data_IF_055511737271
#
_entry.id   IF_055511737271
#
_cell.length_a   1.000
_cell.length_b   1.000
_cell.length_c   1.000
_cell.angle_alpha   90.00
_cell.angle_beta   90.00
_cell.angle_gamma   90.00
#
_symmetry.space_group_name_H-M   'P 1'
#
loop_
_entity.id
_entity.type
_entity.pdbx_description
1 polymer ?
#
# COMPACT_ATOMS: atom_id res chain seq x y z
N UNK A 1 15.00 1.08 10.14
CA UNK A 1 13.63 1.30 10.68
C UNK A 1 12.98 -0.30 10.34
N UNK A 2 12.47 -0.63 11.80
CA UNK A 2 11.76 -1.41 11.94
C UNK A 2 10.78 -1.81 10.95
N UNK A 3 10.68 -3.64 10.27
CA UNK A 3 9.27 -3.34 9.39
C UNK A 3 9.02 -4.67 9.85
N UNK A 4 7.95 -5.61 9.85
CA UNK A 4 6.87 -6.50 9.31
C UNK A 4 7.64 -7.34 8.05
N UNK A 5 8.66 -8.63 8.19
CA UNK A 5 9.14 -8.68 6.97
C UNK A 5 7.99 -9.37 5.84
N UNK A 6 8.73 -9.29 4.63
CA UNK A 6 8.30 -9.88 3.66
C UNK A 6 8.46 -11.42 3.40
N UNK A 7 7.56 -12.71 3.19
CA UNK A 7 7.93 -14.13 2.47
C UNK A 7 8.68 -14.12 1.18
N UNK A 8 9.54 -14.89 1.18
CA UNK A 8 10.08 -15.14 -0.05
C UNK A 8 9.58 -15.29 -0.99
N UNK A 9 8.19 -15.83 -0.63
CA UNK A 9 7.24 -15.41 -2.44
C UNK A 9 6.76 -14.02 -2.53
N UNK A 10 7.29 -13.51 -1.64
CA UNK A 10 7.07 -11.92 -2.14
C UNK A 10 6.02 -11.13 -1.85
N UNK A 11 5.08 -11.96 -0.82
CA UNK A 11 3.71 -11.51 -0.70
C UNK A 11 4.22 -10.90 0.77
N UNK A 12 3.20 -9.98 1.69
CA UNK A 12 3.36 -9.60 3.54
C UNK A 12 2.54 -10.72 4.03
N UNK A 13 2.11 -11.27 3.80
CA UNK A 13 0.92 -11.91 4.45
C UNK A 13 1.01 -13.64 3.50
N UNK A 14 0.34 -14.20 4.24
CA UNK A 14 -0.36 -15.82 3.17
C UNK A 14 -2.01 -15.43 3.63
N UNK A 15 -3.05 -15.70 2.35
CA UNK A 15 -4.72 -15.89 3.02
C UNK A 15 -4.97 -17.08 3.81
N UNK A 16 -5.50 -16.84 4.96
CA UNK A 16 -6.85 -15.76 4.96
C UNK A 16 -6.04 -15.07 5.97
N UNK A 17 -6.28 -13.72 5.34
CA UNK A 17 -6.05 -12.28 6.76
C UNK A 17 -7.04 -11.96 7.23
N UNK A 18 -7.15 -11.70 8.20
CA UNK A 18 -8.55 -11.37 8.74
C UNK A 18 -8.23 -9.44 9.24
N UNK A 19 -9.11 -8.68 8.57
CA UNK A 19 -9.03 -7.11 9.60
C UNK A 19 -10.01 -6.71 10.10
N UNK A 20 -9.67 -6.01 11.33
CA UNK A 20 -10.91 -5.61 12.14
C UNK A 20 -10.77 -4.22 12.09
N UNK A 21 -11.76 -3.10 12.05
CA UNK A 21 -12.18 -2.08 12.23
C UNK A 21 -12.30 -2.24 14.39
N UNK A 22 -11.81 -1.54 14.48
CA UNK A 22 -11.82 -1.48 16.30
C UNK A 22 -12.34 0.36 16.05
N UNK A 23 -13.66 0.31 17.08
CA UNK A 23 -13.93 1.71 18.06
C UNK A 23 -14.60 1.26 19.19
N UNK A 24 -14.26 2.76 19.93
CA UNK A 24 -15.08 2.39 20.90
C UNK A 24 -15.79 3.87 21.10
N UNK A 25 -17.26 3.18 22.02
CA UNK A 25 -18.49 3.71 22.40
C UNK A 25 -18.31 4.25 23.92
N UNK A 26 -18.54 5.17 24.74
CA UNK A 26 -18.90 5.60 25.98
C UNK A 26 -19.90 5.98 25.79
N UNK A 27 -20.60 4.91 27.32
CA UNK A 27 -21.67 5.26 27.66
C UNK A 27 -21.79 5.21 29.05
N UNK A 28 -22.82 6.37 28.97
CA UNK A 28 -22.90 7.09 30.97
C UNK A 28 -24.16 6.82 30.97
N UNK A 29 -24.58 6.53 32.10
CA UNK A 29 -25.83 6.07 32.51
C UNK A 29 -26.35 7.12 33.61
N UNK A 30 -27.15 8.32 33.32
CA UNK A 30 -27.40 9.05 34.29
C UNK A 30 -28.55 8.85 35.35
N UNK A 31 -28.28 9.85 36.26
CA UNK A 31 -29.76 9.66 37.77
C UNK A 31 -31.14 9.04 37.32
N UNK A 32 -31.44 9.82 36.28
CA UNK A 32 -32.74 9.30 35.61
C UNK A 32 -33.08 7.90 35.17
N UNK A 33 -31.98 7.28 34.63
CA UNK A 33 -32.03 5.91 33.69
C UNK A 33 -31.56 6.17 32.45
N UNK A 34 -31.55 8.04 31.89
CA UNK A 34 -31.50 7.80 30.44
C UNK A 34 -29.50 7.83 30.43
N UNK A 35 -29.26 7.23 28.95
CA UNK A 35 -28.34 6.63 28.41
C UNK A 35 -27.42 7.96 27.81
N UNK A 36 -26.57 8.36 27.86
CA UNK A 36 -25.77 9.58 27.20
C UNK A 36 -24.64 8.38 26.41
N UNK A 37 -24.61 7.95 25.27
CA UNK A 37 -23.79 7.53 24.12
C UNK A 37 -22.19 8.61 23.38
N UNK A 38 -21.37 8.93 23.64
CA UNK A 38 -20.10 9.47 23.37
C UNK A 38 -19.23 8.27 22.30
N UNK A 39 -19.09 8.58 21.00
CA UNK A 39 -18.26 8.06 20.55
C UNK A 39 -16.84 8.94 20.91
N UNK A 40 -15.36 7.61 21.01
CA UNK A 40 -14.73 8.22 21.27
C UNK A 40 -13.62 8.03 19.38
N UNK A 41 -13.30 9.07 19.08
CA UNK A 41 -12.35 8.92 17.68
C UNK A 41 -11.25 8.45 17.88
N UNK A 42 -10.66 9.39 18.94
CA UNK A 42 -9.11 8.75 19.41
C UNK A 42 -8.55 7.30 20.08
N UNK A 43 -9.52 6.65 19.95
CA UNK A 43 -9.59 4.99 20.09
C UNK A 43 -10.31 4.21 18.42
N UNK A 44 -9.79 4.89 17.53
CA UNK A 44 -9.86 4.17 16.31
C UNK A 44 -9.25 3.11 16.02
N UNK A 45 -8.65 2.35 16.02
CA UNK A 45 -8.06 1.20 15.74
C UNK A 45 -7.87 0.19 14.66
N UNK A 46 -6.69 -0.24 14.26
CA UNK A 46 -6.89 -1.32 12.91
C UNK A 46 -6.28 -2.78 13.69
N UNK A 47 -7.13 -3.73 13.70
CA UNK A 47 -5.84 -5.11 13.93
C UNK A 47 -5.93 -5.89 12.49
N UNK A 48 -4.81 -6.81 12.78
CA UNK A 48 -4.80 -7.72 11.25
C UNK A 48 -4.91 -9.15 12.33
N UNK A 49 -5.26 -10.53 12.13
CA UNK A 49 -4.74 -11.84 11.92
C UNK A 49 -4.31 -12.56 11.12
N UNK A 50 -2.99 -12.61 11.07
CA UNK A 50 -2.24 -13.13 9.90
C UNK A 50 -2.16 -14.51 10.61
N UNK A 51 -2.57 -15.38 9.40
CA UNK A 51 -2.31 -17.01 9.60
C UNK A 51 -1.41 -17.82 8.61
N UNK A 52 -0.07 -17.70 8.80
CA UNK A 52 1.12 -17.44 8.34
C UNK A 52 1.38 -19.37 8.21
N UNK A 53 1.20 -20.35 7.33
CA UNK A 53 1.34 -21.57 7.11
C UNK A 53 2.08 -22.08 6.43
N UNK A 54 3.15 -23.18 6.14
CA UNK A 54 3.91 -23.68 5.86
C UNK A 54 5.47 -22.79 5.68
N UNK A 55 5.72 -21.82 6.04
CA UNK A 55 6.96 -20.76 6.59
C UNK A 55 7.88 -22.18 6.63
N UNK A 56 9.12 -21.24 5.54
CA UNK A 56 10.25 -21.71 6.23
C UNK A 56 10.78 -21.34 7.88
N UNK A 57 12.22 -21.90 8.12
CA UNK A 57 12.83 -21.44 9.45
C UNK A 57 12.94 -19.81 8.91
N UNK A 58 13.92 -19.64 7.79
CA UNK A 58 14.26 -18.50 7.64
C UNK A 58 13.01 -16.98 7.73
N UNK A 59 12.10 -17.42 7.13
CA UNK A 59 10.62 -16.64 7.36
C UNK A 59 9.88 -16.42 8.32
N UNK A 60 10.35 -17.97 9.48
CA UNK A 60 9.59 -17.39 10.78
C UNK A 60 10.98 -16.94 11.58
N UNK A 61 12.42 -17.00 11.63
CA UNK A 61 12.94 -16.12 12.24
C UNK A 61 13.29 -15.14 11.75
N UNK A 62 12.73 -14.50 10.85
CA UNK A 62 12.63 -12.90 10.04
C UNK A 62 11.47 -12.29 11.00
N UNK A 63 10.56 -12.98 11.33
CA UNK A 63 9.36 -13.16 12.32
C UNK A 63 9.61 -12.00 13.37
N UNK A 64 10.67 -13.55 14.24
CA UNK A 64 11.04 -13.97 15.53
C UNK A 64 12.01 -12.73 15.72
N UNK A 65 12.78 -12.51 14.85
CA UNK A 65 13.39 -11.50 15.33
C UNK A 65 13.58 -10.28 15.20
N UNK A 66 12.15 -9.64 14.45
CA UNK A 66 11.41 -8.40 14.43
C UNK A 66 10.80 -8.56 16.28
N UNK A 67 10.22 -9.78 16.39
CA UNK A 67 9.27 -9.34 17.57
C UNK A 67 10.36 -9.29 18.63
N UNK A 68 11.35 -9.65 18.99
CA UNK A 68 12.18 -9.56 19.61
C UNK A 68 12.76 -8.23 19.85
N UNK A 69 13.28 -7.72 18.84
CA UNK A 69 13.68 -6.50 18.59
C UNK A 69 12.48 -5.37 19.38
N UNK A 70 10.97 -5.45 18.91
CA UNK A 70 9.97 -4.95 19.29
C UNK A 70 9.35 -5.34 20.78
N UNK A 71 10.56 -6.44 21.32
CA UNK A 71 10.26 -6.42 22.72
C UNK A 71 8.50 -6.61 23.11
N UNK A 72 7.90 -7.44 21.95
CA UNK A 72 6.42 -7.69 22.39
C UNK A 72 6.11 -6.00 21.44
N UNK A 73 4.90 -6.53 22.17
CA UNK A 73 4.21 -4.89 21.98
C UNK A 73 4.46 -3.86 22.19
N UNK A 74 6.09 -3.20 22.42
CA UNK A 74 6.36 -2.51 23.51
C UNK A 74 6.77 -1.70 22.57
N UNK A 75 7.21 -1.69 21.43
CA UNK A 75 8.08 -0.74 20.47
C UNK A 75 6.92 -1.05 18.87
N UNK A 76 7.14 -0.10 18.43
CA UNK A 76 6.43 0.19 16.74
C UNK A 76 6.93 -0.73 15.68
N UNK A 77 6.45 -0.92 15.10
CA UNK A 77 7.17 -1.00 13.52
C UNK A 77 6.69 -0.70 11.70
N UNK A 78 6.70 -0.46 11.27
CA UNK A 78 6.16 -0.36 9.95
C UNK A 78 5.56 -1.55 9.31
N UNK A 79 4.05 -1.73 9.32
CA UNK A 79 3.34 -2.43 8.75
C UNK A 79 2.93 -2.45 7.49
N UNK A 80 3.14 -3.35 6.04
CA UNK A 80 2.25 -3.01 4.93
C UNK A 80 0.92 -3.83 5.03
N UNK A 81 -0.24 -3.35 5.10
CA UNK A 81 -1.36 -4.44 4.78
C UNK A 81 -1.27 -5.33 3.52
N UNK A 82 -1.14 -6.36 3.90
CA UNK A 82 -1.40 -7.11 2.70
C UNK A 82 -2.46 -7.12 1.52
N UNK A 83 -3.33 -6.78 2.15
CA UNK A 83 -5.33 -6.52 1.99
C UNK A 83 -5.45 -5.06 1.10
N UNK A 84 -4.53 -4.13 1.45
CA UNK A 84 -4.38 -2.45 1.51
C UNK A 84 -3.84 -2.03 0.15
N UNK A 85 -4.08 -0.82 -0.49
CA UNK A 85 -3.61 -0.11 -1.56
C UNK A 85 -2.65 0.90 -0.27
N UNK A 86 -1.32 0.92 -0.87
CA UNK A 86 -0.12 1.41 -0.11
C UNK A 86 0.03 2.75 -0.01
N UNK A 87 -0.61 2.85 -1.56
CA UNK A 87 -0.59 4.95 -1.82
C UNK A 87 -1.71 5.28 -1.15
N UNK A 88 -2.03 6.69 -0.62
CA UNK A 88 -3.11 7.20 -0.08
C UNK A 88 -3.40 8.22 -0.98
N UNK A 89 -4.79 8.69 -1.45
CA UNK A 89 -5.09 9.59 -2.59
C UNK A 89 -5.25 8.75 -3.74
N UNK A 90 -5.41 7.68 -4.12
CA UNK A 90 -5.46 6.53 -5.24
C UNK A 90 -5.97 7.29 -6.32
N UNK A 91 -7.10 8.41 -6.13
CA UNK A 91 -7.47 8.58 -7.46
C UNK A 91 -7.34 10.43 -7.53
N UNK A 92 -7.05 10.69 -6.72
CA UNK A 92 -6.85 12.41 -6.74
C UNK A 92 -5.22 12.91 -6.98
N UNK A 93 -4.92 12.28 -7.89
CA UNK A 93 -3.44 13.17 -8.41
C UNK A 93 -3.13 14.70 -8.12
N UNK A 94 -3.58 15.67 -8.05
CA UNK A 94 -3.81 16.77 -7.06
C UNK A 94 -3.23 17.11 -6.00
N UNK A 95 -3.49 15.59 -5.11
CA UNK A 95 -3.58 16.27 -3.87
C UNK A 95 -2.30 16.38 -3.30
N UNK A 96 -1.86 16.79 -2.30
CA UNK A 96 -0.67 17.23 -1.88
C UNK A 96 0.33 16.29 -1.72
N UNK A 97 0.05 14.63 -1.22
CA UNK A 97 0.70 14.14 -1.54
C UNK A 97 1.84 13.24 -3.00
N UNK A 98 1.00 13.93 -3.73
CA UNK A 98 1.19 13.92 -5.02
C UNK A 98 2.59 14.67 -5.62
N UNK A 99 3.42 14.29 -5.62
CA UNK A 99 4.49 15.28 -6.34
C UNK A 99 4.67 14.97 -8.22
N UNK A 100 3.81 15.91 -8.42
CA UNK A 100 3.51 15.88 -9.91
C UNK A 100 4.99 16.81 -10.65
N UNK A 101 5.21 16.63 -11.68
CA UNK A 101 6.26 17.38 -12.97
C UNK A 101 5.61 18.56 -12.97
N UNK A 102 6.67 19.93 -13.27
CA UNK A 102 6.09 21.21 -13.10
C UNK A 102 5.07 21.61 -13.77
N UNK A 103 5.23 21.18 -15.30
CA UNK A 103 4.63 21.46 -16.40
C UNK A 103 3.48 20.29 -16.90
N UNK A 104 3.33 19.21 -15.54
CA UNK A 104 1.86 18.04 -15.73
C UNK A 104 0.43 19.04 -15.35
N UNK A 105 -0.50 19.12 -15.98
CA UNK A 105 -1.12 19.64 -15.94
C UNK A 105 -2.16 18.30 -16.00
N UNK A 106 -3.53 18.57 -14.58
CA UNK A 106 -4.02 17.47 -14.37
C UNK A 106 -5.68 18.06 -14.40
N UNK A 107 -6.68 17.54 -15.07
CA UNK A 107 -7.98 17.91 -15.23
C UNK A 107 -8.93 16.66 -14.76
N UNK A 108 -9.30 16.63 -13.46
CA UNK A 108 -10.21 15.90 -13.19
C UNK A 108 -11.52 15.42 -13.62
N UNK A 109 -12.37 14.67 -13.43
CA UNK A 109 -13.85 14.26 -13.55
C UNK A 109 -13.96 13.71 -15.00
N UNK A 110 -13.01 12.87 -15.70
CA UNK A 110 -12.74 12.60 -16.54
C UNK A 110 -13.84 10.74 -16.20
N UNK A 111 -13.79 10.27 -17.29
CA UNK A 111 -15.15 9.06 -17.68
C UNK A 111 -13.87 7.83 -17.38
N UNK A 112 -14.51 7.06 -16.11
CA UNK A 112 -13.49 6.00 -15.61
C UNK A 112 -13.59 4.69 -16.41
N UNK A 113 -13.55 3.37 -16.24
CA UNK A 113 -13.33 2.05 -16.46
C UNK A 113 -14.25 1.39 -15.87
N UNK A 114 -14.92 2.48 -14.33
CA UNK A 114 -16.25 1.81 -13.66
C UNK A 114 -17.33 2.55 -14.09
N UNK A 115 -17.70 3.02 -15.36
CA UNK A 115 -18.85 3.87 -15.78
C UNK A 115 -18.90 5.20 -14.92
N UNK A 116 -18.33 5.49 -14.10
CA UNK A 116 -17.87 7.09 -13.07
C UNK A 116 -16.93 7.79 -13.71
N UNK A 117 -17.38 9.11 -13.08
CA UNK A 117 -16.24 9.99 -13.38
C UNK A 117 -15.26 11.03 -12.18
N UNK A 118 -14.33 9.62 -11.94
CA UNK A 118 -13.49 9.98 -11.06
C UNK A 118 -12.11 9.31 -11.82
N UNK A 119 -11.88 9.47 -13.26
CA UNK A 119 -10.67 9.41 -13.61
C UNK A 119 -9.92 10.58 -13.77
N UNK A 120 -8.64 10.85 -13.62
CA UNK A 120 -8.04 12.14 -14.19
C UNK A 120 -7.19 12.31 -15.45
N UNK A 121 -7.40 13.71 -16.04
CA UNK A 121 -6.72 13.23 -17.93
C UNK A 121 -5.41 14.40 -16.92
N UNK A 122 -4.45 13.71 -17.49
CA UNK A 122 -3.02 14.06 -17.07
C UNK A 122 -2.43 13.96 -18.68
N UNK A 123 -1.83 15.91 -18.76
CA UNK A 123 -1.20 16.48 -20.07
C UNK A 123 0.38 16.51 -19.57
N UNK A 124 1.44 16.00 -19.89
CA UNK A 124 2.83 16.96 -20.36
C UNK A 124 2.90 17.86 -20.99
N UNK A 125 2.70 18.82 -20.65
CA UNK A 125 3.02 20.49 -21.50
C UNK A 125 4.47 20.83 -21.68
N UNK A 126 5.37 20.11 -20.74
CA UNK A 126 6.90 20.33 -20.98
C UNK A 126 7.55 19.34 -22.14
N UNK A 127 8.83 20.33 -22.63
CA UNK A 127 9.74 19.31 -23.70
C UNK A 127 10.61 18.00 -23.42
N UNK A 128 10.31 17.89 -21.98
CA UNK A 128 11.44 16.38 -21.13
C UNK A 128 10.07 15.56 -20.45
N UNK A 129 10.43 14.54 -20.46
CA UNK A 129 9.50 13.55 -19.96
C UNK A 129 8.69 13.60 -17.87
N UNK A 130 8.46 13.49 -17.71
CA UNK A 130 7.57 14.21 -16.69
C UNK A 130 6.60 13.06 -15.63
N UNK A 131 6.62 13.30 -14.83
CA UNK A 131 5.68 12.06 -14.09
C UNK A 131 4.99 12.70 -12.77
N UNK A 132 3.78 11.97 -12.30
CA UNK A 132 2.93 11.92 -11.20
C UNK A 132 3.39 10.79 -10.28
N UNK A 133 3.91 10.94 -9.14
CA UNK A 133 4.77 10.09 -8.37
C UNK A 133 4.35 10.35 -7.37
N UNK A 134 4.25 9.27 -6.12
CA UNK A 134 4.79 9.43 -4.37
C UNK A 134 5.91 9.02 -3.96
N UNK A 135 6.33 9.26 -2.82
CA UNK A 135 7.42 8.71 -2.03
C UNK A 135 6.89 8.01 -1.08
N UNK A 136 7.17 6.63 -1.19
CA UNK A 136 6.34 6.00 0.24
C UNK A 136 7.64 5.75 1.38
N UNK A 137 7.18 5.86 2.31
CA UNK A 137 8.47 5.23 3.40
C UNK A 137 8.44 3.62 3.93
N UNK A 138 8.87 3.26 2.69
CA UNK A 138 8.71 1.30 2.55
C UNK A 138 10.35 0.73 2.55
N UNK A 139 10.52 -0.36 2.61
CA UNK A 139 11.86 -1.23 2.83
C UNK A 139 11.84 -1.00 0.82
N UNK A 140 13.37 -0.50 0.30
CA UNK A 140 13.11 -0.73 -0.98
C UNK A 140 13.92 -2.13 -1.69
N UNK A 141 14.08 -3.08 -0.67
CA UNK A 141 14.15 -4.54 -1.07
C UNK A 141 12.85 -5.20 -0.56
N UNK A 142 11.70 -4.78 -0.89
CA UNK A 142 10.30 -5.54 -0.91
C UNK A 142 10.33 -5.68 -2.21
N UNK A 143 9.40 -6.86 -2.68
CA UNK A 143 8.79 -7.06 -3.49
C UNK A 143 7.83 -5.97 -3.81
N UNK A 144 7.40 -5.17 -5.45
CA UNK A 144 6.01 -4.43 -5.00
C UNK A 144 5.18 -4.69 -6.51
N UNK A 145 4.12 -4.80 -6.24
CA UNK A 145 3.09 -4.04 -7.46
C UNK A 145 2.91 -2.83 -8.06
N UNK A 146 3.21 -2.28 -8.26
CA UNK A 146 2.68 -0.97 -8.74
C UNK A 146 1.46 -1.56 -10.43
N UNK A 147 0.31 -0.56 -9.86
CA UNK A 147 -0.44 -0.69 -11.19
C UNK A 147 -1.47 0.36 -11.18
N UNK A 148 -1.89 0.78 -12.50
CA UNK A 148 -3.19 1.46 -12.67
C UNK A 148 -3.68 1.39 -14.10
N UNK A 149 -4.78 1.76 -13.74
CA UNK A 149 -6.33 2.04 -15.37
C UNK A 149 -5.44 3.04 -16.01
N UNK A 150 -5.66 2.87 -17.22
CA UNK A 150 -5.08 4.01 -18.34
C UNK A 150 -5.32 3.93 -19.72
N UNK A 151 -5.46 5.09 -20.62
CA UNK A 151 -5.59 5.26 -21.66
C UNK A 151 -5.45 6.19 -22.12
N UNK A 152 -6.02 6.50 -23.65
CA UNK A 152 -5.14 7.91 -24.59
C UNK A 152 -6.52 7.99 -25.36
N UNK A 153 -6.40 9.17 -25.28
CA UNK A 153 -7.28 9.87 -26.67
C UNK A 153 -6.29 10.13 -28.33
N UNK A 154 -6.08 8.75 -28.83
CA UNK A 154 -5.21 8.75 -29.78
C UNK A 154 -3.96 7.96 -29.67
N UNK A 155 -2.78 8.03 -29.79
CA UNK A 155 -1.65 7.37 -29.75
C UNK A 155 -1.10 7.77 -28.65
N UNK A 156 -0.59 7.35 -27.75
CA UNK A 156 0.44 7.83 -26.30
C UNK A 156 1.05 6.58 -25.47
N UNK A 157 1.86 6.65 -24.45
CA UNK A 157 2.44 5.69 -24.15
C UNK A 157 2.46 6.07 -22.45
N UNK A 158 2.61 5.23 -21.49
CA UNK A 158 2.92 6.00 -20.02
C UNK A 158 3.52 4.93 -20.09
N UNK A 159 4.87 4.72 -18.84
CA UNK A 159 5.28 4.28 -18.28
C UNK A 159 5.70 3.86 -16.87
N UNK A 160 5.45 3.47 -16.30
CA UNK A 160 5.20 3.01 -14.99
C UNK A 160 6.52 2.70 -14.31
N UNK A 161 6.91 3.50 -13.11
CA UNK A 161 8.46 3.49 -12.39
C UNK A 161 8.21 3.47 -11.07
N UNK A 162 8.90 2.58 -10.20
CA UNK A 162 9.50 2.48 -9.69
C UNK A 162 11.12 2.68 -9.12
N UNK A 163 11.35 3.50 -8.31
CA UNK A 163 12.94 4.05 -7.84
C UNK A 163 12.89 4.52 -6.46
N UNK A 164 14.28 4.03 -5.73
CA UNK A 164 14.71 4.43 -4.95
C UNK A 164 16.43 4.97 -5.17
N UNK A 165 16.91 5.35 -4.60
CA UNK A 165 18.29 6.66 -4.07
C UNK A 165 19.31 5.29 -5.32
N UNK A 166 19.13 4.11 -5.00
CA UNK A 166 20.33 3.30 -5.59
C UNK A 166 19.80 2.27 -6.60
N UNK A 167 18.43 2.32 -6.68
CA UNK A 167 18.09 1.87 -8.43
C UNK A 167 16.79 2.28 -8.64
N UNK A 168 16.37 1.53 -10.11
CA UNK A 168 14.79 1.84 -10.49
C UNK A 168 14.63 0.79 -11.37
N UNK A 169 13.78 0.52 -12.16
CA UNK A 169 12.58 -0.17 -13.05
C UNK A 169 11.82 0.57 -13.17
N UNK A 170 11.41 0.26 -14.46
CA UNK A 170 10.54 1.12 -15.44
C UNK A 170 10.05 -0.06 -16.44
N UNK A 171 8.39 0.29 -16.97
CA UNK A 171 8.09 -0.58 -18.12
C UNK A 171 7.48 0.40 -18.77
N UNK A 172 7.65 0.55 -19.91
CA UNK A 172 6.82 1.52 -20.80
C UNK A 172 5.45 0.47 -21.69
N UNK A 173 3.94 1.11 -21.97
CA UNK A 173 3.27 0.47 -21.97
C UNK A 173 2.27 1.72 -23.12
N UNK A 174 2.33 1.27 -24.18
CA UNK A 174 1.40 1.35 -25.39
C UNK A 174 0.00 1.82 -25.05
N UNK A 175 -0.64 2.52 -25.24
CA UNK A 175 -2.22 2.94 -24.93
C UNK A 175 -2.62 2.97 -25.72
N UNK A 176 -4.38 2.90 -25.73
CA UNK A 176 -5.80 3.04 -26.96
C UNK A 176 -6.33 3.64 -26.32
N UNK A 177 -7.70 4.38 -26.85
CA UNK A 177 -8.77 4.73 -26.44
C UNK A 177 -9.47 3.56 -25.37
N UNK A 178 -9.12 2.20 -24.73
CA UNK A 178 -9.33 1.56 -24.47
C UNK A 178 -8.84 1.54 -22.77
N UNK A 179 -9.84 1.61 -21.78
CA UNK A 179 -9.21 1.38 -20.57
C UNK A 179 -8.28 0.03 -20.44
N UNK A 180 -7.35 -0.39 -19.92
CA UNK A 180 -6.65 -0.93 -19.51
C UNK A 180 -5.74 -0.58 -18.84
N UNK A 181 -5.68 -1.69 -17.62
CA UNK A 181 -4.89 -1.78 -16.46
C UNK A 181 -3.36 -2.25 -16.35
N UNK A 182 -2.66 -1.56 -16.23
CA UNK A 182 -1.52 -1.74 -16.63
C UNK A 182 -0.55 -2.19 -14.93
N UNK A 183 0.31 -2.89 -15.03
CA UNK A 183 1.55 -2.70 -13.83
C UNK A 183 2.67 -3.16 -14.10
N UNK A 184 3.45 -2.60 -13.32
CA UNK A 184 5.19 -3.14 -13.06
C UNK A 184 5.42 -3.56 -11.55
N UNK A 185 5.79 -4.89 -11.71
CA UNK A 185 6.02 -5.52 -10.32
C UNK A 185 7.52 -5.94 -10.54
N UNK A 186 8.52 -5.69 -9.04
CA UNK A 186 9.48 -6.09 -9.20
C UNK A 186 9.93 -5.77 -7.72
N UNK A 187 11.48 -5.92 -7.63
CA UNK A 187 12.31 -5.70 -5.86
C UNK A 187 13.54 -5.27 -6.82
N UNK A 188 13.84 -3.97 -6.28
CA UNK A 188 15.13 -2.99 -6.61
C UNK A 188 16.26 -3.43 -5.90
N UNK A 189 15.95 -4.45 -5.04
CA UNK A 189 17.67 -5.36 -4.16
C UNK A 189 17.80 -3.88 -3.21
N UNK A 190 17.24 -2.92 -3.10
CA UNK A 190 17.99 -1.69 -2.14
C UNK A 190 17.66 -1.64 -0.09
N UNK A 191 18.70 -1.57 -0.04
CA UNK A 191 18.14 -1.68 1.87
C UNK A 191 18.29 -0.39 2.16
N UNK A 192 16.90 0.62 1.30
CA UNK A 192 16.28 1.74 1.44
C UNK A 192 15.44 2.03 2.15
N UNK A 193 15.12 2.78 2.90
CA UNK A 193 13.87 3.38 3.39
C UNK A 193 12.73 3.78 2.66
N UNK A 194 13.18 4.23 1.26
CA UNK A 194 11.92 4.78 0.82
C UNK A 194 11.61 4.49 -0.45
N UNK A 195 10.75 4.78 -1.54
CA UNK A 195 10.51 3.87 -2.55
C UNK A 195 9.44 4.85 -3.32
N UNK A 196 9.60 4.91 -4.53
CA UNK A 196 9.11 6.32 -5.48
C UNK A 196 8.01 5.25 -6.07
N UNK A 197 6.92 5.58 -6.44
CA UNK A 197 6.23 4.86 -7.89
C UNK A 197 5.23 6.05 -8.11
N UNK A 198 5.20 5.67 -9.34
CA UNK A 198 5.02 6.67 -10.55
C UNK A 198 4.49 6.37 -11.68
N UNK A 199 3.73 7.37 -12.72
CA UNK A 199 3.11 7.19 -14.25
C UNK A 199 4.29 8.26 -14.78
N UNK A 200 4.79 7.92 -15.97
CA UNK A 200 5.68 9.13 -16.54
C UNK A 200 5.32 9.51 -18.21
N UNK A 201 5.25 10.30 -18.65
CA UNK A 201 4.87 10.66 -19.14
C UNK A 201 6.10 11.40 -20.69
N UNK A 202 5.87 10.78 -21.84
CA UNK A 202 6.27 12.18 -22.92
C UNK A 202 6.47 13.14 -23.17
N UNK A 203 7.46 13.84 -23.50
CA UNK A 203 7.07 15.63 -23.77
C UNK A 203 5.42 15.63 -24.47
N UNK A 204 4.40 16.40 -24.69
CA UNK A 204 3.51 16.76 -25.28
C UNK A 204 2.18 15.19 -24.95
N UNK A 205 2.66 14.76 -24.23
CA UNK A 205 1.68 13.23 -24.03
C UNK A 205 0.80 13.49 -23.60
N UNK A 206 -0.62 12.80 -23.69
CA UNK A 206 -1.82 13.03 -23.04
C UNK A 206 -2.21 11.89 -22.74
N UNK A 207 -2.82 11.33 -21.73
CA UNK A 207 -3.82 10.20 -20.99
C UNK A 207 -4.56 10.04 -20.42
N UNK A 208 -5.09 9.24 -19.94
CA UNK A 208 -6.11 9.53 -18.43
C UNK A 208 -5.99 8.37 -17.75
N UNK A 209 -5.99 8.78 -16.34
CA UNK A 209 -5.29 7.59 -15.49
C UNK A 209 -6.61 7.82 -14.21
N UNK A 210 -6.43 6.53 -13.96
CA UNK A 210 -7.63 5.94 -12.81
C UNK A 210 -7.02 5.20 -11.99
N UNK A 211 -7.20 5.01 -10.60
CA UNK A 211 -6.94 4.16 -9.22
C UNK A 211 -5.52 3.83 -9.50
N UNK A 212 -4.72 4.58 -9.43
CA UNK A 212 -3.51 4.24 -9.06
C UNK A 212 -3.22 2.93 -8.06
N UNK A 213 -2.44 2.11 -7.35
CA UNK A 213 -2.23 1.23 -6.22
C UNK A 213 -0.78 0.56 -6.80
N UNK A 214 -0.21 0.55 -5.63
CA UNK A 214 0.63 0.02 -4.93
C UNK A 214 0.23 -1.28 -4.42
N UNK A 215 0.95 -2.57 -3.88
CA UNK A 215 0.80 -4.25 -3.15
C UNK A 215 2.25 -4.05 -2.94
N UNK A 216 2.43 -4.74 -1.41
CA UNK A 216 3.70 -5.67 -1.80
C UNK A 216 3.56 -7.01 -1.99
N UNK A 217 3.39 -6.87 -3.01
CA UNK A 217 3.08 -8.36 -3.33
C UNK A 217 3.80 -8.57 -5.31
N UNK A 218 3.74 -9.78 -5.68
CA UNK A 218 3.70 -10.06 -7.14
C UNK A 218 3.02 -9.31 -8.55
N UNK A 219 1.51 -9.39 -7.93
CA UNK A 219 0.74 -9.20 -8.88
C UNK A 219 -0.32 -8.47 -8.40
N UNK A 220 -1.25 -7.77 -8.88
CA UNK A 220 -1.95 -6.60 -8.50
C UNK A 220 -3.53 -7.10 -8.37
N UNK A 221 -3.93 -7.22 -7.06
CA UNK A 221 -5.30 -7.24 -6.42
C UNK A 221 -6.64 -6.60 -7.36
N UNK A 222 -7.89 -6.89 -7.16
CA UNK A 222 -8.37 -6.10 -6.84
C UNK A 222 -8.59 -4.36 -6.70
N UNK A 223 -8.85 -3.34 -7.69
CA UNK A 223 -8.70 -2.35 -7.25
C UNK A 223 -9.27 -1.79 -5.64
N UNK A 224 -8.47 -1.33 -5.14
CA UNK A 224 -8.77 -0.27 -3.76
C UNK A 224 -8.85 0.80 -3.86
N UNK A 225 -10.09 1.29 -3.46
CA UNK A 225 -9.88 3.23 -3.02
C UNK A 225 -9.27 3.36 -1.52
N UNK A 226 -8.02 4.61 -2.02
CA UNK A 226 -8.04 5.31 -0.67
C UNK A 226 -8.18 6.67 -0.78
N UNK A 227 -8.47 7.01 0.00
CA UNK A 227 -8.05 8.80 0.73
C UNK A 227 -6.96 9.07 1.24
N UNK A 228 -7.49 9.71 2.79
CA UNK A 228 -6.13 10.00 3.65
C UNK A 228 -5.05 9.07 4.17
N UNK A 229 -5.97 7.67 4.59
CA UNK A 229 -5.42 6.34 5.04
C UNK A 229 -5.04 5.67 3.48
N UNK A 230 -3.69 4.91 4.21
CA UNK A 230 -3.37 4.07 2.74
C UNK A 230 -2.84 2.81 3.39
N UNK A 231 -2.38 2.00 3.07
CA UNK A 231 -1.77 0.67 3.63
C UNK A 231 -0.65 0.43 4.01
N UNK A 232 -0.23 1.63 4.55
CA UNK A 232 1.03 1.97 5.36
C UNK A 232 0.88 2.38 6.79
N UNK A 233 1.04 1.34 7.70
CA UNK A 233 0.63 1.42 9.30
C UNK A 233 2.18 1.72 9.69
N UNK A 234 2.90 2.87 9.77
CA UNK A 234 4.08 3.29 10.01
C UNK A 234 4.47 2.93 11.82
N UNK A 235 3.52 2.87 12.76
CA UNK A 235 3.23 2.51 14.40
C UNK A 235 2.56 1.43 14.59
N UNK A 236 2.41 0.12 13.76
CA UNK A 236 1.40 -1.01 14.05
C UNK A 236 2.65 -1.45 15.37
N UNK A 237 2.32 -2.68 15.74
CA UNK A 237 2.45 -3.46 17.31
C UNK A 237 2.33 -4.40 16.67
N UNK A 238 2.97 -5.58 17.63
CA UNK A 238 2.17 -6.97 17.91
C UNK A 238 1.23 -6.86 18.53
N UNK A 239 0.19 -7.89 18.48
CA UNK A 239 -0.85 -7.62 18.95
C UNK A 239 -0.85 -8.54 20.55
N UNK A 240 0.25 -8.96 20.45
CA UNK A 240 -0.02 -9.90 22.10
C UNK A 240 1.41 -9.99 22.01
N UNK A 241 2.32 -9.78 23.44
CA UNK A 241 3.69 -10.59 23.88
C UNK A 241 4.06 -11.81 24.09
N UNK A 242 3.21 -12.39 23.30
CA UNK A 242 3.52 -13.75 23.25
C UNK A 242 3.64 -14.18 21.81
N UNK A 243 4.36 -14.77 20.93
CA UNK A 243 3.91 -15.29 19.33
C UNK A 243 4.27 -16.69 19.64
N UNK A 244 3.52 -17.35 18.90
CA UNK A 244 3.41 -19.11 18.87
C UNK A 244 4.09 -19.69 17.21
N UNK A 245 4.62 -20.54 17.66
CA UNK A 245 4.89 -21.23 16.41
C UNK A 245 4.64 -22.66 16.65
N UNK A 246 4.16 -23.19 15.54
CA UNK A 246 4.13 -24.80 15.38
C UNK A 246 4.77 -25.40 14.43
N UNK A 247 5.97 -26.00 14.58
CA UNK A 247 6.19 -27.14 13.37
C UNK A 247 5.77 -28.34 13.07
N UNK A 248 5.71 -28.14 11.42
CA UNK A 248 5.07 -29.48 11.26
C UNK A 248 5.71 -30.26 10.17
N UNK A 249 7.09 -29.95 10.24
CA UNK A 249 8.10 -30.95 9.81
C UNK A 249 9.24 -30.40 9.72
N UNK A 250 10.64 -30.84 9.14
CA UNK A 250 12.12 -29.76 8.62
C UNK A 250 11.16 -28.65 8.00
N UNK A 251 11.94 -27.39 8.64
CA UNK A 251 11.79 -26.51 7.98
C UNK A 251 10.00 -26.03 7.22
N UNK A 252 8.99 -26.32 8.09
CA UNK A 252 7.53 -26.21 8.30
C UNK A 252 7.46 -25.68 9.08
N UNK A 253 7.10 -24.19 9.21
CA UNK A 253 6.23 -23.61 10.38
C UNK A 253 4.60 -22.66 10.44
N UNK A 254 4.06 -23.27 11.23
CA UNK A 254 2.44 -22.51 11.08
C UNK A 254 2.74 -21.41 12.15
N UNK A 255 2.35 -20.29 11.92
CA UNK A 255 1.77 -19.67 13.15
C UNK A 255 0.60 -18.23 13.12
N UNK A 256 -0.14 -17.80 14.20
CA UNK A 256 -0.91 -16.53 14.18
C UNK A 256 -0.45 -15.75 14.64
N UNK A 257 -0.05 -14.51 13.76
CA UNK A 257 0.36 -13.56 14.20
C UNK A 257 -0.75 -12.63 14.40
N UNK A 258 -0.86 -11.40 15.65
CA UNK A 258 -1.99 -10.50 15.67
C UNK A 258 -0.86 -9.29 15.66
N UNK A 259 -1.58 -8.08 14.74
CA UNK A 259 -0.71 -6.58 14.34
C UNK A 259 -2.05 -6.16 14.73
N UNK A 260 -1.72 -5.00 15.41
CA UNK A 260 -2.38 -3.49 15.84
C UNK A 260 -1.82 -2.33 15.39
N UNK A 261 -2.77 -1.46 15.16
CA UNK A 261 -2.76 -0.20 14.64
C UNK A 261 -3.87 0.79 15.20
N UNK A 262 -2.90 1.33 16.81
CA UNK A 262 -3.94 2.10 17.53
C UNK A 262 -3.57 3.99 17.23
N UNK A 263 -2.67 4.28 16.29
CA UNK A 263 -2.82 5.56 15.64
C UNK A 263 -3.53 5.62 14.91
N UNK A 264 -5.15 5.82 14.31
CA UNK A 264 -6.22 6.34 13.57
C UNK A 264 -5.85 7.57 13.18
#
# INVERSE_FOLDING_TARGET
>A
MLVFPQLVTGASALYPVTTKSLQRTVQNVLADGSTVVLADPDAAAMAWELHASGMTLEEWNAIETLFQATSGMWQTFTFLDPTGNLLPQSENFGSTVWSNGALIELIPAESDPLGTTRATRVTNAGSAAAAVAQILNVPGNFEYCLSVWARTIGTSSVTLLTSTTGGSASKTFALSGTWRRISLSGNLGQSTSQVTFGAQLNSGATVDLFGMQVEAQLAPSDYKLTTAQSGVYAKARFGADQITVTAQGTDVYDAVIQIVDTEG
#
